data_IF_559900489726
#
_entry.id   IF_559900489726
#
_cell.length_a   1.000
_cell.length_b   1.000
_cell.length_c   1.000
_cell.angle_alpha   90.00
_cell.angle_beta   90.00
_cell.angle_gamma   90.00
#
_symmetry.space_group_name_H-M   'P 1'
#
loop_
_entity.id
_entity.type
_entity.pdbx_description
1 polymer ?
#
# COMPACT_ATOMS: atom_id res chain seq x y z
N UNK A 1 -3.58 -28.40 -14.82
CA UNK A 1 -3.71 -28.31 -13.62
C UNK A 1 -4.46 -27.44 -12.75
N UNK A 2 -4.89 -27.87 -12.37
CA UNK A 2 -6.06 -27.11 -11.48
C UNK A 2 -5.59 -27.24 -9.88
N UNK A 3 -5.12 -26.61 -9.44
CA UNK A 3 -4.89 -26.80 -8.01
C UNK A 3 -6.00 -26.17 -7.07
N UNK A 4 -7.34 -26.05 -7.20
CA UNK A 4 -8.07 -25.70 -6.17
C UNK A 4 -9.85 -26.06 -7.05
N UNK A 5 -10.35 -26.55 -5.92
CA UNK A 5 -11.59 -27.07 -6.09
C UNK A 5 -12.41 -25.94 -6.01
N UNK A 6 -13.83 -26.22 -6.87
CA UNK A 6 -14.65 -24.75 -7.10
C UNK A 6 -15.20 -24.59 -6.36
N UNK A 7 -15.39 -24.89 -5.17
CA UNK A 7 -15.72 -24.57 -3.84
C UNK A 7 -15.39 -23.77 -3.07
N UNK A 8 -13.76 -23.36 -2.80
CA UNK A 8 -13.23 -22.68 -2.50
C UNK A 8 -13.33 -21.13 -2.62
N UNK A 9 -12.68 -20.68 -1.26
CA UNK A 9 -12.54 -19.17 -0.99
C UNK A 9 -11.47 -18.91 -1.54
N UNK A 10 -11.14 -17.95 -2.46
CA UNK A 10 -10.26 -17.39 -2.81
C UNK A 10 -9.34 -16.06 -1.95
N UNK A 11 -8.43 -16.30 -1.95
CA UNK A 11 -7.39 -14.93 -0.95
C UNK A 11 -6.12 -14.45 -2.27
N UNK A 12 -6.31 -13.40 -2.44
CA UNK A 12 -5.16 -12.93 -3.43
C UNK A 12 -4.27 -12.37 -2.12
N UNK A 13 -3.29 -12.08 -2.53
CA UNK A 13 -2.03 -11.35 -2.08
C UNK A 13 -1.46 -10.68 -2.90
N UNK A 14 -1.32 -9.52 -2.93
CA UNK A 14 -0.79 -8.30 -4.18
C UNK A 14 0.76 -7.62 -3.02
N UNK A 15 1.70 -7.47 -4.05
CA UNK A 15 2.75 -6.67 -3.51
C UNK A 15 2.77 -5.57 -4.13
N UNK A 16 3.73 -4.02 -3.76
CA UNK A 16 3.08 -2.79 -4.55
C UNK A 16 3.24 -3.26 -6.25
N UNK A 17 3.24 -2.17 -6.70
CA UNK A 17 3.25 -2.20 -8.24
C UNK A 17 5.19 -1.67 -8.41
N UNK A 18 5.60 -2.60 -9.77
CA UNK A 18 6.59 -2.24 -9.76
C UNK A 18 7.99 -1.51 -9.31
N UNK A 19 8.75 -1.68 -8.63
CA UNK A 19 10.04 -0.35 -8.35
C UNK A 19 9.36 0.52 -7.26
N UNK A 20 7.92 0.48 -6.97
CA UNK A 20 7.55 1.64 -5.89
C UNK A 20 8.04 1.29 -4.68
N UNK A 21 8.13 -0.03 -3.90
CA UNK A 21 8.76 0.10 -3.03
C UNK A 21 10.14 0.63 -2.67
N UNK A 22 10.79 0.31 -4.05
CA UNK A 22 12.42 1.03 -3.78
C UNK A 22 12.35 2.30 -3.68
N UNK A 23 11.79 3.04 -4.63
CA UNK A 23 11.44 4.33 -4.59
C UNK A 23 11.02 5.05 -3.24
N UNK A 24 9.98 4.82 -2.67
CA UNK A 24 9.64 4.80 -1.59
C UNK A 24 11.00 5.22 -0.53
N UNK A 25 11.51 3.76 -0.65
CA UNK A 25 12.88 3.72 0.96
C UNK A 25 13.88 4.46 -0.10
N UNK A 26 14.29 4.89 -0.81
CA UNK A 26 14.57 5.29 -1.80
C UNK A 26 14.31 7.56 -1.23
N UNK A 27 13.44 7.57 -1.74
CA UNK A 27 13.14 9.10 -1.32
C UNK A 27 13.08 9.50 0.11
N UNK A 28 13.00 8.38 1.39
CA UNK A 28 12.69 8.11 2.84
C UNK A 28 13.96 8.68 3.18
N UNK A 29 14.99 7.85 2.52
CA UNK A 29 16.35 8.00 3.18
C UNK A 29 16.83 9.20 2.92
N UNK A 30 17.07 9.76 1.31
CA UNK A 30 16.98 11.11 1.23
C UNK A 30 15.96 12.63 1.78
N UNK A 31 15.18 12.17 1.84
CA UNK A 31 14.49 13.10 2.74
C UNK A 31 14.82 13.05 4.13
N UNK A 32 15.37 12.31 4.98
CA UNK A 32 16.18 12.44 6.31
C UNK A 32 17.59 13.22 6.12
N UNK A 33 17.94 12.63 4.71
CA UNK A 33 19.44 13.04 4.70
C UNK A 33 19.80 14.59 4.57
N UNK A 34 18.81 15.02 3.81
CA UNK A 34 18.74 16.15 2.47
C UNK A 34 17.70 17.55 3.50
N UNK A 35 16.56 16.81 4.07
CA UNK A 35 15.63 17.81 4.52
C UNK A 35 14.76 18.30 3.59
N UNK A 36 15.11 18.49 1.92
CA UNK A 36 14.61 18.96 0.74
C UNK A 36 13.20 18.32 0.67
N UNK A 37 11.98 19.51 1.38
CA UNK A 37 10.48 19.67 0.92
C UNK A 37 10.51 19.48 -0.20
N UNK A 38 11.18 20.03 -1.15
CA UNK A 38 10.79 20.21 -2.73
C UNK A 38 10.68 19.40 -3.05
N UNK A 39 11.78 18.60 -3.01
CA UNK A 39 12.32 16.93 -3.73
C UNK A 39 11.75 16.02 -3.38
N UNK A 40 10.78 16.23 -2.31
CA UNK A 40 9.72 15.04 -1.52
C UNK A 40 8.23 15.16 -2.32
N UNK A 41 7.74 16.28 -2.49
CA UNK A 41 6.90 17.03 -3.09
C UNK A 41 6.70 16.58 -4.57
N UNK A 42 8.28 16.91 -5.64
CA UNK A 42 7.68 16.56 -6.72
C UNK A 42 8.21 14.97 -6.49
N UNK A 43 8.38 13.86 -5.87
CA UNK A 43 8.55 12.77 -5.63
C UNK A 43 7.40 12.15 -5.42
N UNK A 44 6.25 12.75 -4.12
CA UNK A 44 4.92 12.27 -4.42
C UNK A 44 4.10 13.10 -5.15
N UNK A 45 3.74 13.72 -6.48
CA UNK A 45 3.29 13.49 -7.71
C UNK A 45 3.70 12.73 -8.71
N UNK A 46 4.85 12.66 -8.44
CA UNK A 46 5.20 11.95 -9.38
C UNK A 46 4.58 10.18 -9.32
N UNK A 47 4.27 9.93 -7.85
CA UNK A 47 3.97 8.96 -7.46
C UNK A 47 2.34 8.84 -7.71
N UNK A 48 1.92 9.87 -7.22
CA UNK A 48 -0.05 10.07 -7.19
C UNK A 48 -0.23 9.70 -9.06
N UNK A 49 0.68 10.53 -9.97
CA UNK A 49 0.67 10.62 -10.94
C UNK A 49 0.50 8.92 -11.86
N UNK A 50 1.46 7.78 -11.58
CA UNK A 50 1.55 6.58 -11.32
C UNK A 50 0.41 5.90 -11.53
N UNK A 51 0.02 6.11 -10.44
CA UNK A 51 -1.17 4.98 -9.45
C UNK A 51 -2.30 5.48 -10.12
N UNK A 52 -2.75 7.11 -10.16
CA UNK A 52 -4.03 7.68 -10.98
C UNK A 52 -3.58 6.59 -12.70
N UNK A 53 -2.55 6.86 -13.31
CA UNK A 53 -2.69 6.33 -14.60
C UNK A 53 -2.84 4.70 -14.54
N UNK A 54 -2.20 4.31 -13.49
CA UNK A 54 -2.56 2.84 -13.20
C UNK A 54 -4.03 2.20 -12.86
N UNK A 55 -5.10 3.03 -12.27
CA UNK A 55 -6.36 3.20 -12.02
C UNK A 55 -7.00 3.46 -13.55
N UNK A 56 -6.55 4.16 -14.24
CA UNK A 56 -7.00 4.75 -15.20
C UNK A 56 -6.92 3.78 -16.32
N UNK A 57 -5.97 3.16 -16.47
CA UNK A 57 -5.44 2.30 -17.37
C UNK A 57 -6.43 0.69 -17.14
N UNK A 58 -6.65 0.18 -15.96
CA UNK A 58 -6.87 -0.99 -15.17
C UNK A 58 -8.39 -1.00 -15.15
N UNK A 59 -9.37 -0.38 -15.05
CA UNK A 59 -10.73 -0.17 -14.78
C UNK A 59 -11.48 0.90 -15.19
N UNK A 60 -12.35 0.47 -15.77
CA UNK A 60 -13.19 0.53 -17.05
C UNK A 60 -14.26 1.29 -16.16
N UNK A 61 -15.47 1.26 -15.57
CA UNK A 61 -16.33 1.49 -14.82
C UNK A 61 -15.95 2.56 -13.74
N UNK A 62 -16.63 3.57 -14.46
CA UNK A 62 -16.15 5.11 -13.63
C UNK A 62 -16.73 5.14 -12.36
N UNK A 63 -17.64 4.75 -11.58
CA UNK A 63 -18.16 4.99 -9.96
C UNK A 63 -17.04 4.24 -9.47
N UNK A 64 -16.36 2.93 -9.68
CA UNK A 64 -15.46 2.11 -9.30
C UNK A 64 -14.13 2.84 -9.79
N UNK A 65 -13.58 3.39 -10.35
CA UNK A 65 -12.21 4.14 -10.84
C UNK A 65 -12.49 5.33 -9.64
N UNK A 66 -13.68 5.89 -9.47
CA UNK A 66 -13.41 7.12 -8.77
C UNK A 66 -13.02 6.72 -7.45
N UNK A 67 -14.56 5.61 -6.85
CA UNK A 67 -13.93 5.15 -5.54
C UNK A 67 -12.63 5.26 -5.16
N UNK A 68 -11.94 3.82 -5.82
CA UNK A 68 -10.49 3.80 -5.72
C UNK A 68 -9.64 4.59 -5.72
N UNK A 69 -10.22 5.71 -6.64
CA UNK A 69 -9.07 7.37 -6.83
C UNK A 69 -9.17 7.76 -5.92
N UNK A 70 -10.57 7.83 -4.91
CA UNK A 70 -9.98 8.79 -3.13
C UNK A 70 -9.93 8.11 -2.66
N UNK A 71 -9.92 6.83 -2.28
CA UNK A 71 -9.14 5.95 -1.36
C UNK A 71 -7.75 5.94 -1.50
N UNK A 72 -6.75 5.99 -2.55
CA UNK A 72 -5.89 6.10 -3.04
C UNK A 72 -5.41 7.45 -2.42
N UNK A 73 -5.99 8.46 -3.10
CA UNK A 73 -5.51 10.21 -2.70
C UNK A 73 -5.50 10.18 -1.14
N UNK A 74 -6.33 9.79 -0.53
CA UNK A 74 -6.71 9.61 0.88
C UNK A 74 -5.29 9.09 1.54
N UNK A 75 -4.79 7.51 1.28
CA UNK A 75 -3.75 7.06 1.39
C UNK A 75 -2.00 8.18 1.10
N UNK A 76 -2.40 8.48 -0.27
CA UNK A 76 -0.63 9.45 -0.59
C UNK A 76 -1.13 10.67 0.24
N UNK A 77 -1.94 11.31 0.66
CA UNK A 77 -1.99 12.28 1.76
C UNK A 77 -1.34 12.07 3.03
N UNK A 78 -1.73 10.74 3.50
CA UNK A 78 -1.23 10.73 4.61
C UNK A 78 0.64 10.02 4.58
N UNK A 79 1.02 9.80 3.47
CA UNK A 79 1.89 9.74 3.00
C UNK A 79 2.88 11.12 3.05
N UNK A 80 2.37 12.05 2.16
CA UNK A 80 3.23 13.34 1.80
C UNK A 80 3.23 13.59 3.42
N UNK A 81 2.60 13.72 4.09
CA UNK A 81 2.56 14.83 5.64
C UNK A 81 3.84 13.37 6.54
N UNK A 82 3.90 12.22 6.18
CA UNK A 82 5.43 11.36 6.45
C UNK A 82 6.51 11.94 6.02
N UNK A 83 6.52 12.01 4.73
CA UNK A 83 7.91 12.44 4.19
C UNK A 83 8.50 14.05 4.14
N UNK A 84 7.05 14.67 4.81
CA UNK A 84 6.86 16.35 5.28
C UNK A 84 7.69 16.14 7.00
N UNK A 85 7.55 15.62 7.33
CA UNK A 85 7.74 15.21 8.85
C UNK A 85 9.22 14.44 9.17
N UNK A 86 9.43 13.61 7.84
CA UNK A 86 10.96 13.23 7.87
C UNK A 86 11.85 14.15 7.42
N UNK A 87 11.44 14.86 6.78
CA UNK A 87 12.20 16.40 6.17
C UNK A 87 12.67 17.01 7.30
N UNK A 88 11.46 17.35 8.32
CA UNK A 88 11.55 18.55 9.44
C UNK A 88 12.51 17.86 10.46
N UNK A 89 12.65 16.73 11.05
CA UNK A 89 13.38 16.06 11.70
C UNK A 89 14.10 15.64 11.38
N UNK A 90 14.55 15.34 10.11
CA UNK A 90 16.13 14.50 9.39
C UNK A 90 16.49 13.31 10.39
N UNK A 91 15.02 12.60 10.76
CA UNK A 91 15.17 11.31 11.39
C UNK A 91 14.95 10.10 10.73
N UNK A 92 15.13 8.78 10.21
CA UNK A 92 14.38 8.11 9.57
C UNK A 92 14.71 6.34 10.38
N UNK A 93 14.08 6.13 11.69
CA UNK A 93 13.75 5.44 12.23
C UNK A 93 12.94 4.08 11.52
N UNK A 94 13.42 2.89 12.28
CA UNK A 94 13.22 1.47 11.27
C UNK A 94 11.59 1.43 11.47
N UNK A 95 11.06 2.16 12.40
CA UNK A 95 9.80 2.14 12.16
C UNK A 95 8.97 2.93 11.27
N UNK A 96 9.88 3.61 10.81
CA UNK A 96 9.55 5.12 9.56
C UNK A 96 9.55 4.65 8.71
N UNK A 97 10.51 3.58 8.50
CA UNK A 97 10.81 3.15 7.26
C UNK A 97 9.39 2.24 7.12
N UNK A 98 9.34 0.97 7.93
CA UNK A 98 8.22 0.03 7.61
C UNK A 98 6.77 0.51 7.25
N UNK A 99 6.98 1.75 8.07
CA UNK A 99 5.68 2.81 7.97
C UNK A 99 5.46 3.30 6.23
N UNK A 100 6.61 3.32 5.77
CA UNK A 100 6.60 4.11 4.51
C UNK A 100 6.67 3.00 3.57
N UNK A 101 7.08 2.41 3.44
CA UNK A 101 7.22 0.72 2.48
C UNK A 101 6.15 0.04 2.04
N UNK A 102 5.41 -0.16 3.46
CA UNK A 102 3.82 -0.40 3.73
C UNK A 102 2.81 0.69 2.22
N UNK A 103 3.36 1.33 1.92
CA UNK A 103 2.79 2.27 1.25
C UNK A 103 2.29 1.69 -0.18
N UNK A 104 3.42 0.92 -0.47
CA UNK A 104 3.59 -0.10 -1.55
C UNK A 104 2.18 -0.81 -2.13
N UNK A 105 1.86 -1.41 -1.11
CA UNK A 105 1.18 -2.52 -0.85
C UNK A 105 -0.13 -1.74 -0.97
N UNK A 106 -0.21 -1.02 0.20
CA UNK A 106 -1.60 0.09 0.27
C UNK A 106 -1.95 0.65 -0.81
N UNK A 107 -1.12 1.21 -1.83
CA UNK A 107 -1.51 1.51 -2.91
C UNK A 107 -2.11 0.90 -4.09
N UNK A 108 -1.53 -0.38 -3.86
CA UNK A 108 -1.78 -1.81 -5.16
C UNK A 108 -3.28 -2.59 -4.86
N UNK A 109 -3.07 -2.91 -3.78
CA UNK A 109 -4.37 -4.01 -3.31
C UNK A 109 -6.33 -2.94 -3.52
N UNK A 110 -6.16 -1.61 -2.91
CA UNK A 110 -7.39 -1.06 -3.66
C UNK A 110 -7.70 -1.00 -5.27
N UNK A 111 -6.39 -1.05 -6.07
CA UNK A 111 -6.74 -1.10 -7.56
C UNK A 111 -6.75 -2.59 -7.81
N UNK A 112 -6.12 -3.10 -7.52
CA UNK A 112 -6.28 -4.85 -7.94
C UNK A 112 -8.32 -5.72 -7.38
N UNK A 113 -8.73 -4.54 -6.55
CA UNK A 113 -9.49 -5.01 -5.98
C UNK A 113 -11.08 -4.23 -6.71
N UNK A 114 -10.11 -3.57 -7.03
CA UNK A 114 -11.50 -2.53 -7.92
C UNK A 114 -11.02 -2.86 -9.69
N UNK A 115 -10.20 -3.23 -10.15
CA UNK A 115 -9.97 -4.24 -11.27
C UNK A 115 -11.28 -5.51 -10.95
N UNK A 116 -10.60 -6.38 -9.95
CA UNK A 116 -11.65 -7.13 -10.22
C UNK A 116 -13.63 -7.45 -9.90
N UNK A 117 -13.87 -5.77 -9.03
CA UNK A 117 -15.05 -5.41 -9.08
C UNK A 117 -15.35 -5.09 -10.75
N UNK A 118 -14.37 -4.16 -11.60
CA UNK A 118 -14.91 -4.13 -12.94
C UNK A 118 -15.32 -5.27 -14.02
N UNK A 119 -14.46 -6.43 -13.29
CA UNK A 119 -14.73 -7.41 -14.11
C UNK A 119 -16.00 -8.21 -13.65
N UNK A 120 -16.89 -7.83 -12.84
CA UNK A 120 -18.27 -8.26 -11.93
C UNK A 120 -17.44 -9.40 -10.72
N UNK A 121 -16.13 -9.61 -10.57
CA UNK A 121 -16.13 -9.87 -9.21
C UNK A 121 -15.83 -9.51 -8.33
N UNK A 122 -17.20 -9.91 -7.06
CA UNK A 122 -17.25 -9.20 -5.05
C UNK A 122 -15.63 -9.60 -5.53
N UNK A 123 -15.24 -8.08 -4.40
CA UNK A 123 -13.55 -8.20 -4.30
C UNK A 123 -13.90 -6.91 -3.08
N UNK A 124 -13.09 -7.34 -2.15
CA UNK A 124 -13.11 -6.17 -0.64
C UNK A 124 -11.57 -6.69 -0.90
N UNK A 125 -10.72 -5.92 -0.34
CA UNK A 125 -9.45 -5.23 -0.16
C UNK A 125 -8.89 -5.25 1.61
N UNK A 126 -8.28 -5.66 2.09
CA UNK A 126 -7.37 -5.24 3.78
C UNK A 126 -6.36 -4.96 3.94
N UNK A 127 -6.03 -4.20 4.27
CA UNK A 127 -4.42 -4.14 4.92
C UNK A 127 -3.95 -5.36 5.71
N UNK A 128 -2.64 -5.90 6.02
CA UNK A 128 -2.20 -6.82 6.35
C UNK A 128 -2.56 -7.07 7.93
N UNK A 129 -2.48 -5.76 8.58
CA UNK A 129 -3.57 -5.59 10.04
C UNK A 129 -5.02 -5.78 10.48
N UNK A 130 -6.10 -5.07 9.12
CA UNK A 130 -7.16 -5.77 8.95
C UNK A 130 -7.43 -6.91 8.39
N UNK A 131 -6.66 -7.62 7.94
CA UNK A 131 -6.67 -9.22 7.80
C UNK A 131 -6.45 -9.64 8.99
N UNK A 132 -5.82 -9.14 10.29
CA UNK A 132 -5.43 -9.97 11.56
C UNK A 132 -4.30 -10.61 11.59
N UNK A 133 -3.23 -9.86 10.63
CA UNK A 133 -1.90 -10.20 10.63
C UNK A 133 -1.42 -9.31 12.00
N UNK A 134 -0.77 -9.82 13.08
CA UNK A 134 -0.34 -8.89 14.03
C UNK A 134 0.87 -9.87 14.53
N UNK A 135 2.09 -8.70 14.12
CA UNK A 135 3.64 -8.94 14.37
C UNK A 135 3.88 -8.64 15.27
N UNK A 136 5.47 -8.96 16.02
CA UNK A 136 6.08 -8.48 17.30
C UNK A 136 6.71 -6.86 16.72
N UNK A 137 7.15 -6.33 17.77
CA UNK A 137 7.65 -4.59 17.22
C UNK A 137 9.45 -4.73 16.78
N UNK A 138 9.65 -5.78 16.03
CA UNK A 138 11.30 -5.92 15.40
C UNK A 138 11.14 -5.70 13.80
N UNK A 139 10.87 -3.63 14.12
CA UNK A 139 10.58 -3.01 12.72
C UNK A 139 11.58 -3.81 12.01
N UNK A 140 10.96 -3.77 10.26
CA UNK A 140 12.35 -4.38 9.35
C UNK A 140 12.60 -5.82 9.27
N UNK A 141 11.84 -6.35 10.31
CA UNK A 141 11.92 -8.06 9.76
C UNK A 141 11.04 -8.82 11.35
N UNK A 142 9.81 -8.14 10.95
CA UNK A 142 8.77 -8.30 12.27
C UNK A 142 7.95 -10.07 12.14
N UNK A 143 8.17 -10.57 12.88
CA UNK A 143 7.58 -11.62 13.09
C UNK A 143 6.29 -12.01 13.49
N UNK A 144 5.10 -12.76 12.48
CA UNK A 144 3.86 -13.00 13.36
C UNK A 144 3.79 -13.49 14.67
N UNK A 145 2.70 -12.78 15.46
CA UNK A 145 2.56 -13.35 16.95
C UNK A 145 1.02 -14.34 16.61
N UNK A 146 1.51 -15.95 17.67
CA UNK A 146 0.08 -16.88 17.35
C UNK A 146 -1.14 -16.01 17.38
N UNK A 147 -1.62 -15.21 18.22
CA UNK A 147 -2.78 -14.70 17.63
C UNK A 147 -3.13 -14.44 16.24
N UNK A 148 -2.35 -14.12 15.28
CA UNK A 148 -2.57 -14.11 13.72
C UNK A 148 -3.21 -15.40 13.31
N UNK A 149 -2.78 -16.93 13.68
CA UNK A 149 -3.47 -17.47 13.05
C UNK A 149 -5.19 -17.80 14.05
N UNK A 150 -5.34 -16.87 15.09
CA UNK A 150 -6.98 -17.17 15.67
C UNK A 150 -7.69 -15.85 14.81
N UNK A 151 -6.83 -15.12 14.24
CA UNK A 151 -7.84 -13.66 13.80
C UNK A 151 -8.23 -13.52 12.00
N UNK A 152 -6.96 -14.07 11.55
CA UNK A 152 -7.18 -14.63 10.37
C UNK A 152 -8.99 -15.09 9.61
N UNK A 153 -9.35 -15.95 10.31
CA UNK A 153 -10.47 -16.73 10.58
C UNK A 153 -11.85 -15.98 11.08
N UNK A 154 -11.56 -14.78 11.13
CA UNK A 154 -12.83 -13.79 12.15
C UNK A 154 -13.10 -12.80 10.35
N UNK A 155 -12.28 -12.26 9.75
CA UNK A 155 -12.34 -11.55 8.75
C UNK A 155 -12.63 -12.18 7.08
#
# INVERSE_FOLDING_TARGET
MQHFFRDNEIVLVTSALQGVTDELLACAKKAATDGNVSEAIEFMERITDRHNQAIADAIKDPEIAKEVTETISGKLSELEKAYIGICYLGELTARSLDYISSYGEQLAAPILSGVLRDMGIPSRHFTGSEAGIVTDSNYGDSRPLEKTYSQIPQR
#
